data_IF_705907113118
#
_entry.id   IF_705907113118
#
_cell.length_a   1.000
_cell.length_b   1.000
_cell.length_c   1.000
_cell.angle_alpha   90.00
_cell.angle_beta   90.00
_cell.angle_gamma   90.00
#
_symmetry.space_group_name_H-M   'P 1'
#
loop_
_entity.id
_entity.type
_entity.pdbx_description
1 polymer ?
#
# COMPACT_ATOMS: atom_id res chain seq x y z
N UNK A 1 12.83 -2.25 6.23
CA UNK A 1 12.19 -2.24 5.35
C UNK A 1 11.25 -3.32 4.74
N UNK A 2 9.95 -3.21 4.88
CA UNK A 2 9.06 -4.34 4.87
C UNK A 2 9.31 -5.50 3.54
N UNK A 3 8.95 -7.01 4.30
CA UNK A 3 9.00 -7.78 3.41
C UNK A 3 7.60 -8.37 2.69
N UNK A 4 7.87 -8.52 1.38
CA UNK A 4 6.35 -8.54 0.45
C UNK A 4 5.65 -7.10 0.12
N UNK A 5 6.57 -5.91 0.62
CA UNK A 5 5.11 -4.39 0.24
C UNK A 5 5.39 -3.97 -1.37
N UNK A 6 3.94 -4.14 -1.83
CA UNK A 6 3.96 -4.01 -2.96
C UNK A 6 3.12 -2.35 -3.59
N UNK A 7 3.57 -1.55 -4.31
CA UNK A 7 3.03 -0.37 -4.37
C UNK A 7 2.91 -0.06 -6.22
N UNK A 8 1.62 -0.63 -6.31
CA UNK A 8 0.98 -1.09 -8.00
C UNK A 8 0.80 0.11 -8.60
N UNK A 9 -0.36 1.63 -7.52
CA UNK A 9 -0.78 2.62 -7.87
C UNK A 9 0.21 3.35 -8.19
N UNK A 10 0.03 4.61 -8.85
CA UNK A 10 1.03 5.86 -9.26
C UNK A 10 0.84 6.70 -8.11
N UNK A 11 1.98 7.48 -7.75
CA UNK A 11 2.48 7.70 -6.57
C UNK A 11 1.92 7.28 -5.07
N UNK A 12 1.70 5.76 -5.41
CA UNK A 12 1.77 4.79 -3.99
C UNK A 12 2.45 4.43 -3.05
N UNK A 13 2.26 4.51 -1.93
CA UNK A 13 3.29 4.22 -0.81
C UNK A 13 2.59 2.91 0.24
N UNK A 14 3.79 1.53 -0.09
CA UNK A 14 3.40 0.54 0.46
C UNK A 14 4.54 0.58 1.46
N UNK A 15 4.28 0.56 3.03
CA UNK A 15 5.30 0.19 3.78
C UNK A 15 4.81 -0.67 5.02
N UNK A 16 5.48 -2.13 4.94
CA UNK A 16 4.77 -2.99 5.99
C UNK A 16 5.04 -4.42 5.49
N UNK A 17 4.69 -5.61 6.23
CA UNK A 17 4.95 -6.97 5.75
C UNK A 17 3.58 -7.05 5.00
N UNK A 18 4.10 -7.64 3.76
CA UNK A 18 3.00 -8.13 2.91
C UNK A 18 2.01 -6.49 2.31
N UNK A 19 2.19 -5.88 2.61
CA UNK A 19 1.02 -4.84 2.48
C UNK A 19 1.11 -4.48 0.75
N UNK A 20 0.00 -4.06 0.55
CA UNK A 20 -0.70 -3.74 -1.14
C UNK A 20 -1.14 -2.53 -1.01
N UNK A 21 -0.12 -1.58 -1.97
CA UNK A 21 -1.06 -0.19 -2.81
C UNK A 21 -1.24 -0.19 -4.06
N UNK A 22 -2.84 -1.02 -4.32
CA UNK A 22 -3.06 -0.97 -5.52
C UNK A 22 -3.61 0.21 -6.19
N UNK A 23 -4.12 1.04 -5.63
CA UNK A 23 -4.60 2.32 -5.87
C UNK A 23 -3.65 3.70 -6.87
N UNK A 24 -3.98 4.33 -7.15
CA UNK A 24 -3.25 5.50 -7.23
C UNK A 24 -3.23 6.42 -6.32
N UNK A 25 -1.60 7.33 -5.93
CA UNK A 25 -1.81 7.73 -4.79
C UNK A 25 -2.52 7.31 -3.71
N UNK A 26 -2.64 6.00 -3.33
CA UNK A 26 -2.78 5.10 -2.24
C UNK A 26 -1.69 4.72 -1.12
N UNK A 27 -2.00 4.58 0.12
CA UNK A 27 -1.09 4.64 0.97
C UNK A 27 -1.32 3.22 1.96
N UNK A 28 -0.58 2.23 1.71
CA UNK A 28 -1.01 1.10 2.57
C UNK A 28 0.49 0.33 3.30
N UNK A 29 -0.09 0.73 4.67
CA UNK A 29 1.31 0.60 5.97
C UNK A 29 0.34 -0.74 6.87
N UNK A 30 1.85 -1.19 7.47
CA UNK A 30 1.17 -2.30 8.89
C UNK A 30 1.36 -3.84 7.74
N UNK A 31 0.89 -4.47 8.23
CA UNK A 31 1.01 -6.34 8.17
C UNK A 31 -0.25 -6.32 7.33
N UNK A 32 -0.28 -7.04 6.31
CA UNK A 32 -1.27 -7.39 5.08
C UNK A 32 -2.37 -6.25 4.93
N UNK A 33 -2.36 -5.61 4.43
CA UNK A 33 -3.08 -4.53 4.57
C UNK A 33 -3.11 -4.29 2.82
N UNK A 34 -4.53 -3.79 2.67
CA UNK A 34 -5.04 -3.31 1.05
C UNK A 34 -4.99 -2.40 0.77
N UNK A 35 -4.75 -0.99 -0.13
CA UNK A 35 -5.24 0.20 -0.18
C UNK A 35 -5.81 -0.19 -2.07
N UNK A 36 -6.81 -0.38 -1.96
CA UNK A 36 -7.43 -0.10 -3.42
C UNK A 36 -8.28 1.00 -3.50
N UNK A 37 -8.52 1.63 -3.18
CA UNK A 37 -8.98 3.13 -3.18
C UNK A 37 -7.99 4.35 -3.92
N UNK A 38 -8.65 4.94 -5.25
CA UNK A 38 -7.73 6.05 -4.87
C UNK A 38 -7.49 7.18 -4.12
N UNK A 39 -6.24 7.38 -4.05
CA UNK A 39 -5.66 8.18 -2.23
C UNK A 39 -6.57 7.59 -1.72
N UNK A 40 -7.12 6.25 -0.98
CA UNK A 40 -6.50 5.62 0.30
C UNK A 40 -5.72 5.50 0.93
N UNK A 41 -6.13 5.37 2.30
CA UNK A 41 -5.12 4.95 3.39
C UNK A 41 -5.66 3.78 4.01
N UNK A 42 -4.79 2.98 3.95
CA UNK A 42 -4.79 1.42 5.09
C UNK A 42 -3.75 1.34 5.73
N UNK A 43 -4.16 0.80 7.03
CA UNK A 43 -2.82 0.91 7.68
C UNK A 43 -2.86 -0.26 8.45
#
# INVERSE_FOLDING_TARGET
MGQNSIASGNNSTAMGWGTRANADRSTAMGYTTYANGDRSTAM
#
